data_IF_041627909245
#
_entry.id   IF_041627909245
#
_cell.length_a   1.000
_cell.length_b   1.000
_cell.length_c   1.000
_cell.angle_alpha   90.00
_cell.angle_beta   90.00
_cell.angle_gamma   90.00
#
_symmetry.space_group_name_H-M   'P 1'
#
loop_
_entity.id
_entity.type
_entity.pdbx_description
1 polymer ?
#
# COMPACT_ATOMS: atom_id res chain seq x y z
N UNK A 1 29.20 3.54 34.75
CA UNK A 1 29.49 2.33 35.08
C UNK A 1 29.44 1.55 33.53
N UNK A 2 30.23 0.27 33.47
CA UNK A 2 30.09 -0.51 32.60
C UNK A 2 28.90 -1.17 32.70
N UNK A 3 28.04 -1.60 33.79
CA UNK A 3 26.46 -2.06 33.82
C UNK A 3 25.87 -1.25 33.29
N UNK A 4 25.74 0.01 33.48
CA UNK A 4 25.18 1.02 32.98
C UNK A 4 25.00 1.66 31.70
N UNK A 5 26.27 1.28 31.06
CA UNK A 5 26.76 1.72 29.28
C UNK A 5 26.09 0.76 28.59
N UNK A 6 26.35 -0.83 28.88
CA UNK A 6 25.70 -2.10 28.75
C UNK A 6 23.92 -2.08 28.60
N UNK A 7 23.52 -1.67 29.71
CA UNK A 7 22.00 -1.46 29.72
C UNK A 7 21.54 -1.01 28.76
N UNK A 8 22.20 0.56 28.68
CA UNK A 8 21.96 0.92 27.77
C UNK A 8 22.19 0.69 26.08
N UNK A 9 23.14 -0.14 25.92
CA UNK A 9 23.28 -0.56 24.42
C UNK A 9 22.39 -1.78 24.13
N UNK A 10 21.67 -2.42 25.48
CA UNK A 10 20.48 -3.24 25.49
C UNK A 10 19.36 -2.53 24.83
N UNK A 11 19.10 -1.50 25.54
CA UNK A 11 17.73 -0.62 25.42
C UNK A 11 17.84 -0.43 24.03
N UNK A 12 19.09 0.38 23.41
CA UNK A 12 18.75 0.86 22.22
C UNK A 12 18.99 -0.49 21.26
N UNK A 13 19.49 -1.41 21.23
CA UNK A 13 19.38 -2.65 20.53
C UNK A 13 17.50 -3.22 20.36
N UNK A 14 17.06 -3.13 21.31
CA UNK A 14 15.85 -3.71 21.97
C UNK A 14 15.01 -3.00 21.09
N UNK A 15 14.98 -1.30 20.97
CA UNK A 15 14.21 -0.67 20.40
C UNK A 15 14.53 -0.67 18.61
N UNK A 16 16.38 -0.75 17.92
CA UNK A 16 16.15 -0.80 16.64
C UNK A 16 15.42 -2.17 16.44
N UNK A 17 15.69 -3.30 17.06
CA UNK A 17 15.16 -4.53 16.55
C UNK A 17 12.77 -4.63 17.08
N UNK A 18 12.96 -3.98 17.68
CA UNK A 18 11.39 -3.60 17.04
C UNK A 18 10.86 -2.36 16.00
N UNK A 19 11.56 -1.86 16.36
CA UNK A 19 11.69 -0.74 14.71
C UNK A 19 11.30 -1.40 13.24
N UNK A 20 12.26 -2.48 13.82
CA UNK A 20 12.60 -3.67 12.40
C UNK A 20 11.38 -5.20 12.64
N UNK A 21 10.81 -5.25 13.86
CA UNK A 21 10.25 -6.12 13.71
C UNK A 21 8.39 -5.79 13.93
N UNK A 22 8.20 -4.64 14.09
CA UNK A 22 7.04 -4.10 14.37
C UNK A 22 5.99 -4.19 13.18
N UNK A 23 4.94 -4.90 13.83
CA UNK A 23 3.64 -5.21 12.66
C UNK A 23 2.50 -4.72 13.22
N UNK A 24 2.15 -3.62 12.34
CA UNK A 24 0.61 -2.79 12.24
C UNK A 24 -0.54 -3.39 12.58
N UNK A 25 -0.35 -4.63 11.86
CA UNK A 25 -1.74 -5.76 11.88
C UNK A 25 -2.12 -5.41 10.44
N UNK A 26 -3.09 -5.89 10.14
CA UNK A 26 -4.00 -5.64 8.73
C UNK A 26 -4.97 -4.28 9.27
N UNK A 27 -4.79 -2.94 8.59
CA UNK A 27 -5.60 -2.14 8.34
C UNK A 27 -6.75 -1.74 7.28
N UNK A 28 -7.53 -1.18 7.01
CA UNK A 28 -8.04 -0.93 5.99
C UNK A 28 -8.58 0.87 5.86
N UNK A 29 -7.65 0.65 4.78
CA UNK A 29 -8.07 2.52 4.41
C UNK A 29 -9.86 2.96 4.22
N UNK A 30 -10.22 1.36 2.69
CA UNK A 30 -11.42 1.64 2.65
C UNK A 30 -11.86 0.33 2.80
N UNK A 31 -13.42 0.46 2.87
CA UNK A 31 -14.06 -1.21 3.35
C UNK A 31 -15.43 -1.23 3.48
N UNK A 32 -15.77 -1.09 1.80
CA UNK A 32 -17.42 -0.39 1.64
C UNK A 32 -17.81 -2.22 1.49
N UNK A 33 -17.38 -3.27 1.57
CA UNK A 33 -18.32 -4.12 0.88
C UNK A 33 -17.90 -4.55 -0.76
N UNK A 34 -17.88 -3.34 -1.46
CA UNK A 34 -17.87 -3.89 -2.90
C UNK A 34 -16.69 -3.76 -3.89
N UNK A 35 -15.10 -2.62 -2.79
CA UNK A 35 -13.80 -2.33 -2.43
C UNK A 35 -13.23 -2.43 -1.68
N UNK A 36 -11.91 -2.46 -1.45
CA UNK A 36 -11.42 -2.29 -0.38
C UNK A 36 -9.79 -2.13 -0.52
N UNK A 37 -9.71 -1.49 0.41
CA UNK A 37 -7.62 -1.18 0.52
C UNK A 37 -6.97 -1.47 1.94
N UNK A 38 -6.58 -2.65 2.11
CA UNK A 38 -5.95 -3.26 3.15
C UNK A 38 -4.69 -2.97 2.99
N UNK A 39 -3.90 -2.54 4.12
CA UNK A 39 -2.46 -2.37 4.58
C UNK A 39 -1.91 -2.50 5.70
N UNK A 40 -0.72 -2.63 5.66
CA UNK A 40 0.19 -3.65 6.75
C UNK A 40 1.37 -3.10 6.44
N UNK A 41 2.02 -2.66 7.98
CA UNK A 41 2.97 -2.66 8.23
C UNK A 41 4.07 -3.07 9.28
N UNK A 42 5.12 -3.96 8.52
CA UNK A 42 6.02 -4.80 9.37
C UNK A 42 7.44 -4.17 8.88
N UNK A 43 7.73 -3.62 10.23
CA UNK A 43 9.45 -3.12 10.63
C UNK A 43 9.34 -1.26 9.37
N UNK A 44 10.07 -1.58 8.54
CA UNK A 44 10.09 -0.52 7.77
C UNK A 44 9.37 -0.89 5.57
N UNK A 45 8.53 -1.74 5.83
CA UNK A 45 8.07 -2.49 4.86
C UNK A 45 6.48 -2.29 4.74
N UNK A 46 5.59 -1.84 3.95
CA UNK A 46 4.31 -1.60 4.21
C UNK A 46 3.86 -2.21 2.81
N UNK A 47 2.99 -3.56 3.13
CA UNK A 47 1.98 -4.43 2.30
C UNK A 47 1.11 -3.88 1.92
N UNK A 48 0.65 -3.66 0.34
CA UNK A 48 -0.89 -2.85 0.24
C UNK A 48 -1.48 -4.14 -0.56
N UNK A 49 -2.81 -4.22 -0.45
CA UNK A 49 -3.73 -4.70 -1.34
C UNK A 49 -5.01 -3.85 -1.62
N UNK A 50 -5.44 -3.74 -2.59
CA UNK A 50 -6.36 -3.49 -3.31
C UNK A 50 -7.39 -4.12 -3.97
N UNK A 51 -8.38 -4.35 -3.65
CA UNK A 51 -9.46 -5.41 -5.00
C UNK A 51 -10.89 -4.50 -4.97
N UNK A 52 -11.76 -4.84 -6.08
CA UNK A 52 -12.84 -4.46 -6.19
C UNK A 52 -13.55 -5.35 -6.97
N UNK A 53 -15.11 -5.47 -6.39
CA UNK A 53 -15.58 -6.41 -7.22
C UNK A 53 -16.43 -5.85 -8.07
N UNK A 54 -16.65 -5.21 -8.66
CA UNK A 54 -17.00 -4.56 -10.22
C UNK A 54 -16.21 -3.22 -10.46
N UNK A 55 -17.27 -2.58 -11.07
CA UNK A 55 -16.83 -1.19 -11.52
C UNK A 55 -17.22 -0.43 -10.20
N UNK A 56 -17.26 -0.24 -8.63
CA UNK A 56 -17.87 0.52 -7.75
C UNK A 56 -16.89 1.51 -7.61
N UNK A 57 -15.40 1.54 -7.68
CA UNK A 57 -14.84 2.82 -8.00
C UNK A 57 -14.92 3.28 -9.46
N UNK A 58 -15.40 4.83 -9.30
CA UNK A 58 -15.93 5.34 -10.54
C UNK A 58 -14.59 5.49 -11.53
N UNK A 59 -14.04 4.52 -12.06
CA UNK A 59 -12.99 4.83 -13.20
C UNK A 59 -13.80 4.51 -14.81
N UNK A 60 -12.86 5.35 -15.87
CA UNK A 60 -13.19 5.60 -17.04
C UNK A 60 -11.72 5.02 -17.87
N UNK A 61 -11.70 3.73 -19.04
CA UNK A 61 -10.82 3.66 -19.61
C UNK A 61 -9.89 4.68 -20.41
N UNK A 62 -8.72 4.57 -20.01
CA UNK A 62 -7.98 5.45 -21.24
C UNK A 62 -7.82 6.97 -20.56
N UNK A 63 -8.31 6.70 -18.74
CA UNK A 63 -8.40 8.54 -18.12
C UNK A 63 -7.61 7.70 -16.09
N UNK A 64 -6.95 8.71 -15.88
CA UNK A 64 -6.35 8.72 -14.62
C UNK A 64 -7.38 8.65 -13.34
N UNK A 65 -7.97 7.71 -12.68
CA UNK A 65 -8.53 7.90 -11.15
C UNK A 65 -7.64 8.33 -10.14
N UNK A 66 -7.75 9.02 -9.62
CA UNK A 66 -6.85 9.76 -8.32
C UNK A 66 -8.11 9.08 -6.91
N UNK A 67 -7.90 8.32 -5.91
CA UNK A 67 -9.01 8.05 -4.86
C UNK A 67 -8.68 8.67 -4.29
N UNK A 68 -9.78 9.44 -3.86
CA UNK A 68 -10.29 10.45 -2.53
C UNK A 68 -9.31 9.77 -1.28
N UNK A 69 -9.00 8.63 -1.23
CA UNK A 69 -8.47 8.01 0.48
C UNK A 69 -7.12 8.14 -0.26
N UNK A 70 -6.26 8.92 1.02
CA UNK A 70 -5.11 9.03 0.89
C UNK A 70 -4.15 7.89 1.73
N UNK A 71 -3.02 7.21 2.04
CA UNK A 71 -2.38 6.65 2.53
C UNK A 71 -1.91 7.64 4.00
N UNK A 72 -2.05 6.78 4.78
CA UNK A 72 -1.65 7.72 6.63
C UNK A 72 -0.29 7.87 6.09
N UNK A 73 0.15 9.36 7.02
CA UNK A 73 1.61 9.82 6.87
C UNK A 73 3.00 8.94 7.40
N UNK A 74 2.50 7.84 8.12
CA UNK A 74 3.18 7.22 8.68
C UNK A 74 3.68 5.52 7.75
N UNK A 75 2.89 5.43 6.57
CA UNK A 75 2.87 4.83 6.01
C UNK A 75 3.43 5.65 4.71
N UNK A 76 3.85 6.33 4.13
CA UNK A 76 4.12 6.91 2.76
C UNK A 76 5.45 6.45 2.18
N UNK A 77 5.28 6.12 0.97
CA UNK A 77 6.52 5.48 -0.15
C UNK A 77 7.62 6.26 -0.10
N UNK A 78 9.03 5.34 0.14
CA UNK A 78 10.00 6.51 0.40
C UNK A 78 10.00 7.29 -1.43
N UNK A 79 9.54 6.12 -2.39
CA UNK A 79 9.62 6.56 -4.00
C UNK A 79 8.29 6.67 -4.63
N UNK A 80 7.45 7.13 -5.59
CA UNK A 80 6.67 6.76 -6.31
C UNK A 80 7.00 5.49 -6.69
N UNK A 81 5.62 4.51 -6.44
CA UNK A 81 5.94 3.14 -6.33
C UNK A 81 4.66 2.39 -7.52
N UNK A 82 5.17 1.97 -8.22
CA UNK A 82 3.98 1.07 -9.04
C UNK A 82 3.60 -0.41 -8.16
N UNK A 83 2.56 -0.77 -8.43
CA UNK A 83 1.81 -2.04 -7.94
C UNK A 83 1.63 -2.64 -8.81
N UNK A 84 1.62 -4.15 -9.14
CA UNK A 84 0.99 -4.93 -9.30
C UNK A 84 -0.36 -5.08 -9.65
N UNK A 85 -0.93 -5.39 -10.60
CA UNK A 85 -2.22 -5.51 -10.89
C UNK A 85 -2.64 -6.13 -12.10
N UNK A 86 -4.08 -7.17 -11.67
CA UNK A 86 -4.25 -8.11 -12.55
C UNK A 86 -5.87 -8.23 -12.15
N UNK A 87 -6.70 -8.81 -13.20
CA UNK A 87 -8.25 -8.75 -12.77
C UNK A 87 -9.05 -9.37 -14.03
N UNK A 88 -10.58 -9.77 -14.33
CA UNK A 88 -11.14 -10.46 -15.09
C UNK A 88 -11.65 -9.65 -16.57
N UNK A 89 -10.61 -9.84 -17.45
CA UNK A 89 -11.12 -9.25 -18.79
C UNK A 89 -9.86 -8.48 -18.74
N UNK A 90 -8.98 -7.71 -18.01
CA UNK A 90 -8.60 -6.76 -17.67
C UNK A 90 -6.94 -6.56 -18.94
N UNK A 91 -7.09 -6.18 -19.43
CA UNK A 91 -5.70 -5.70 -20.49
C UNK A 91 -4.84 -5.01 -19.40
N UNK A 92 -3.39 -5.98 -19.28
CA UNK A 92 -2.42 -5.44 -18.21
C UNK A 92 -1.40 -4.42 -18.65
N UNK A 93 -1.80 -4.46 -20.37
CA UNK A 93 -0.76 -3.51 -21.33
C UNK A 93 -1.58 -1.78 -20.99
N UNK A 94 -0.36 -0.80 -20.75
CA UNK A 94 -0.88 0.18 -20.33
C UNK A 94 -1.46 0.46 -18.93
N UNK A 95 -1.72 -0.58 -18.28
CA UNK A 95 -2.58 -0.62 -16.78
C UNK A 95 -1.49 -0.22 -15.83
N UNK A 96 -2.06 0.48 -14.76
CA UNK A 96 -1.06 0.61 -13.75
C UNK A 96 -1.46 1.23 -12.89
N UNK A 97 -1.27 1.10 -11.51
CA UNK A 97 -2.06 1.11 -10.11
C UNK A 97 -0.11 2.19 -9.70
N UNK A 98 -0.47 3.29 -8.88
CA UNK A 98 0.63 4.13 -8.64
C UNK A 98 0.51 4.43 -7.32
N UNK A 99 1.08 4.39 -6.18
CA UNK A 99 0.87 5.22 -4.73
C UNK A 99 2.56 6.11 -5.13
N UNK A 100 2.40 7.34 -4.79
CA UNK A 100 3.45 8.55 -4.90
C UNK A 100 3.37 8.98 -3.35
N UNK A 101 4.67 9.58 -3.22
CA UNK A 101 4.99 10.59 -2.30
C UNK A 101 3.91 11.52 -1.82
N UNK A 102 3.59 11.93 -2.04
CA UNK A 102 2.36 12.79 -1.54
C UNK A 102 1.21 11.92 -0.74
N UNK A 103 1.19 10.76 -0.82
CA UNK A 103 0.09 9.80 -0.13
C UNK A 103 -1.09 8.89 -1.89
N UNK A 104 -0.87 9.77 -2.29
CA UNK A 104 -2.46 9.44 -3.29
C UNK A 104 -1.89 8.46 -4.00
N UNK A 105 -2.89 7.63 -4.00
CA UNK A 105 -3.24 6.40 -4.98
C UNK A 105 -3.61 6.77 -6.53
N UNK A 106 -2.77 6.54 -7.66
CA UNK A 106 -3.12 6.59 -9.03
C UNK A 106 -3.47 5.42 -9.63
N UNK A 107 -4.97 5.17 -10.34
CA UNK A 107 -5.17 4.10 -10.98
C UNK A 107 -5.14 4.66 -12.39
N UNK A 108 -5.03 3.82 -13.15
CA UNK A 108 -5.12 4.17 -14.90
C UNK A 108 -5.10 2.80 -15.39
N UNK A 109 -6.48 2.34 -16.10
CA UNK A 109 -6.89 1.25 -16.88
C UNK A 109 -7.13 1.83 -18.48
N UNK A 110 -6.21 1.06 -19.63
CA UNK A 110 -6.69 1.32 -21.05
C UNK A 110 -7.79 0.60 -21.41
N UNK A 111 -8.30 -0.78 -20.13
CA UNK A 111 -9.24 -1.33 -20.72
C UNK A 111 -10.01 -1.84 -19.24
N UNK A 112 -11.44 -1.49 -18.76
CA UNK A 112 -11.83 -1.72 -17.43
C UNK A 112 -12.11 -3.09 -17.67
N UNK A 113 -11.74 -3.59 -16.22
CA UNK A 113 -12.13 -4.91 -16.16
C UNK A 113 -13.61 -5.25 -16.13
N UNK A 114 -13.71 -6.55 -16.60
CA UNK A 114 -15.17 -7.12 -16.82
C UNK A 114 -16.05 -7.09 -15.91
N UNK A 115 -15.65 -7.97 -14.47
CA UNK A 115 -15.75 -7.83 -13.40
C UNK A 115 -15.17 -7.75 -11.96
N UNK A 116 -14.17 -8.01 -12.04
CA UNK A 116 -13.02 -7.64 -10.31
C UNK A 116 -11.74 -7.20 -11.29
N UNK A 117 -11.13 -6.54 -10.51
CA UNK A 117 -9.72 -7.00 -10.65
C UNK A 117 -8.73 -6.59 -9.07
N UNK A 118 -7.37 -6.65 -8.59
CA UNK A 118 -6.66 -6.58 -7.65
C UNK A 118 -6.08 -6.46 -8.25
N UNK A 119 -5.09 -5.30 -6.95
CA UNK A 119 -3.51 -4.75 -7.25
C UNK A 119 -2.82 -5.45 -5.85
N UNK A 120 -1.65 -5.73 -5.57
CA UNK A 120 -0.76 -6.06 -4.70
C UNK A 120 0.38 -5.35 -4.73
N UNK A 121 0.75 -4.79 -3.86
CA UNK A 121 2.66 -4.45 -3.76
C UNK A 121 2.75 -4.46 -2.23
N UNK A 122 4.23 -4.09 -2.68
CA UNK A 122 4.90 -4.10 -1.39
C UNK A 122 6.14 -3.21 -1.47
N UNK A 123 6.54 -1.77 -0.54
CA UNK A 123 7.03 -0.82 -0.64
C UNK A 123 7.80 -0.18 0.81
N UNK A 124 9.02 0.17 0.33
CA UNK A 124 9.93 0.39 1.81
C UNK A 124 9.76 1.76 1.93
N UNK A 125 9.13 2.20 3.38
CA UNK A 125 8.15 3.51 3.54
C UNK A 125 9.48 4.77 3.70
N UNK A 126 8.48 5.66 3.88
CA UNK A 126 10.24 7.00 3.34
C UNK A 126 10.88 7.33 5.02
#
# INVERSE_FOLDING_TARGET
>A
TAISSLVTQVNTLTTKVDALTSDSGVKYLVDNGDWKVAYRKIGKWVFIQLWDYGTSIGMSAGKSCILNEKIPSGYRPKIDTFLACDGIGMQTDNSRVLIKQDVSISLYFNKLPDYYFWVVGVYPIA
#
